data_IF_079166324916
#
_entry.id   IF_079166324916
#
_cell.length_a   1.000
_cell.length_b   1.000
_cell.length_c   1.000
_cell.angle_alpha   90.00
_cell.angle_beta   90.00
_cell.angle_gamma   90.00
#
_symmetry.space_group_name_H-M   'P 1'
#
loop_
_entity.id
_entity.type
_entity.pdbx_description
1 polymer ?
#
# COMPACT_ATOMS: atom_id res chain seq x y z
N UNK A 1 4.65 -12.12 9.50
CA UNK A 1 4.68 -11.12 9.58
C UNK A 1 2.87 -11.32 9.56
N UNK A 2 2.48 -10.63 10.60
CA UNK A 2 0.64 -10.20 10.60
C UNK A 2 0.33 -9.41 9.57
N UNK A 3 -1.30 -9.29 9.10
CA UNK A 3 -1.85 -8.66 8.50
C UNK A 3 -2.82 -8.37 8.74
N UNK A 4 -2.94 -6.86 9.29
CA UNK A 4 -4.34 -6.39 9.63
C UNK A 4 -5.44 -5.52 8.65
N UNK A 5 -6.70 -5.71 8.62
CA UNK A 5 -7.13 -5.35 7.37
C UNK A 5 -8.69 -5.96 7.94
N UNK A 6 -9.33 -5.11 8.60
CA UNK A 6 -10.97 -5.20 9.09
C UNK A 6 -11.88 -4.50 8.00
N UNK A 7 -11.23 -4.16 6.96
CA UNK A 7 -12.33 -3.45 5.98
C UNK A 7 -12.43 -4.81 4.52
N UNK A 8 -12.04 -5.75 4.98
CA UNK A 8 -11.92 -6.66 4.19
C UNK A 8 -12.36 -8.36 5.17
N UNK A 9 -11.75 -8.11 6.56
CA UNK A 9 -12.13 -9.44 7.36
C UNK A 9 -13.29 -9.60 8.33
N UNK A 10 -13.88 -7.74 8.51
CA UNK A 10 -14.53 -8.00 9.81
C UNK A 10 -13.68 -7.64 11.01
N UNK A 11 -12.99 -8.04 11.50
CA UNK A 11 -12.15 -7.90 12.25
C UNK A 11 -10.72 -7.76 12.59
N UNK A 12 -10.45 -6.62 13.44
CA UNK A 12 -9.48 -5.83 13.80
C UNK A 12 -8.62 -6.52 14.75
N UNK A 13 -6.78 -7.23 14.54
CA UNK A 13 -6.25 -7.22 15.42
C UNK A 13 -5.64 -6.64 16.14
N UNK A 14 -6.18 -6.24 17.99
CA UNK A 14 -6.17 -5.18 18.56
C UNK A 14 -4.68 -5.38 18.73
N UNK A 15 -3.82 -4.19 18.64
CA UNK A 15 -2.47 -3.41 19.26
C UNK A 15 -1.94 -4.91 20.63
N UNK A 16 -2.46 -5.35 21.23
CA UNK A 16 -2.32 -6.21 22.66
C UNK A 16 -2.14 -7.35 21.70
N UNK A 17 -3.46 -7.79 21.20
CA UNK A 17 -3.08 -9.20 20.42
C UNK A 17 -1.86 -8.77 19.63
N UNK A 18 -1.61 -8.17 18.88
CA UNK A 18 -0.21 -8.04 18.15
C UNK A 18 0.93 -7.97 18.47
N UNK A 19 0.97 -7.33 19.88
CA UNK A 19 2.19 -7.17 20.92
C UNK A 19 2.13 -8.76 21.48
N UNK A 20 1.67 -9.35 22.06
CA UNK A 20 1.47 -10.65 22.57
C UNK A 20 1.92 -11.79 21.75
N UNK A 21 1.97 -11.35 20.38
CA UNK A 21 2.04 -12.67 19.52
C UNK A 21 3.29 -12.12 19.21
N UNK A 22 4.07 -10.81 18.85
CA UNK A 22 5.29 -10.36 18.87
C UNK A 22 5.86 -10.82 19.78
N UNK A 23 5.66 -11.06 21.21
CA UNK A 23 6.77 -11.50 22.73
C UNK A 23 6.88 -12.92 22.54
N UNK A 24 5.27 -13.66 22.25
CA UNK A 24 5.63 -15.04 22.59
C UNK A 24 5.77 -16.11 21.39
N UNK A 25 6.04 -15.45 20.02
CA UNK A 25 6.13 -16.43 19.28
C UNK A 25 7.07 -15.72 18.19
N UNK A 26 8.56 -16.79 18.49
CA UNK A 26 9.97 -16.28 17.90
C UNK A 26 10.09 -15.87 16.61
N UNK A 27 9.04 -16.24 15.43
CA UNK A 27 9.24 -15.64 14.24
C UNK A 27 8.20 -14.49 13.98
N UNK A 28 7.56 -14.27 14.64
CA UNK A 28 6.48 -12.90 14.44
C UNK A 28 7.59 -12.02 14.52
N UNK A 29 7.76 -11.20 13.38
CA UNK A 29 8.59 -9.97 13.32
C UNK A 29 8.06 -8.67 13.12
N UNK A 30 6.61 -8.60 12.67
CA UNK A 30 5.81 -7.98 11.78
C UNK A 30 4.89 -7.61 11.69
N UNK A 31 4.18 -6.41 10.94
CA UNK A 31 2.63 -6.32 10.70
C UNK A 31 2.32 -5.71 9.71
N UNK A 32 1.51 -5.96 8.52
CA UNK A 32 1.44 -4.97 7.97
C UNK A 32 -0.13 -4.54 8.19
N UNK A 33 -0.10 -3.05 8.38
CA UNK A 33 -1.08 -2.06 8.53
C UNK A 33 -1.63 -1.62 7.39
N UNK A 34 -3.34 -2.15 7.53
CA UNK A 34 -4.05 -1.49 6.18
C UNK A 34 -5.64 -0.93 6.66
N UNK A 35 -5.48 -0.56 7.86
CA UNK A 35 -6.59 0.16 8.46
C UNK A 35 -7.02 1.76 8.10
N UNK A 36 -5.60 2.04 7.48
CA UNK A 36 -5.71 3.97 7.16
C UNK A 36 -5.32 4.58 8.86
N UNK A 37 -5.06 3.78 9.74
CA UNK A 37 -4.63 4.47 11.24
C UNK A 37 -3.26 4.50 11.48
N UNK A 38 -2.67 5.69 11.73
CA UNK A 38 -1.59 6.57 12.01
C UNK A 38 -1.13 6.41 13.61
N UNK A 39 -2.40 6.64 14.01
CA UNK A 39 -2.33 6.23 15.67
C UNK A 39 -2.40 5.12 15.95
N UNK A 40 -2.32 4.00 15.21
CA UNK A 40 -2.34 2.71 15.24
C UNK A 40 -1.10 2.15 15.26
N UNK A 41 -0.23 2.98 14.46
CA UNK A 41 1.41 2.46 13.92
C UNK A 41 2.21 3.24 14.99
N UNK A 42 1.83 4.45 15.54
CA UNK A 42 2.39 5.42 16.44
C UNK A 42 2.26 4.38 17.95
N UNK A 43 0.95 3.62 18.37
CA UNK A 43 0.46 2.65 19.50
C UNK A 43 1.38 1.62 19.80
N UNK A 44 1.49 0.85 18.46
CA UNK A 44 2.51 -0.60 18.33
C UNK A 44 4.19 -0.29 18.31
N UNK A 45 4.23 1.09 17.71
CA UNK A 45 5.74 1.38 18.15
C UNK A 45 6.63 1.97 19.42
N UNK A 46 5.27 3.16 19.98
CA UNK A 46 5.82 3.30 21.38
C UNK A 46 6.00 1.92 22.54
N UNK A 47 4.79 1.08 22.05
CA UNK A 47 5.15 -0.10 23.00
C UNK A 47 6.23 -0.90 22.86
N UNK A 48 7.07 -1.39 21.41
CA UNK A 48 7.79 -2.03 21.14
C UNK A 48 8.22 -1.99 19.89
N UNK A 49 9.32 -0.76 19.77
CA UNK A 49 10.12 -0.23 18.63
C UNK A 49 10.97 -1.17 17.80
N UNK A 50 10.96 -2.05 18.56
CA UNK A 50 11.86 -3.25 17.26
C UNK A 50 11.09 -3.84 16.57
N UNK A 51 9.25 -3.77 16.71
CA UNK A 51 8.30 -4.52 15.85
C UNK A 51 8.29 -3.87 14.60
N UNK A 52 8.26 -4.53 13.09
CA UNK A 52 8.29 -3.83 12.00
C UNK A 52 6.80 -3.79 11.06
N UNK A 53 6.73 -2.24 11.39
CA UNK A 53 5.21 -2.09 11.26
C UNK A 53 5.08 -1.76 9.58
N UNK A 54 4.61 -2.71 8.71
CA UNK A 54 4.62 -2.15 7.16
C UNK A 54 3.40 -1.72 6.97
N UNK A 55 3.17 -0.32 6.31
CA UNK A 55 2.34 0.20 5.26
C UNK A 55 1.81 -1.20 4.53
N UNK A 56 0.66 -0.82 4.41
CA UNK A 56 -0.61 -1.74 3.81
C UNK A 56 -1.87 -1.09 2.92
N UNK A 57 -1.29 0.26 2.78
CA UNK A 57 -2.33 1.71 2.28
C UNK A 57 -1.59 2.45 1.26
N UNK A 58 -1.54 2.58 0.38
CA UNK A 58 -0.71 2.92 -0.51
C UNK A 58 -0.56 4.65 -0.55
N UNK A 59 -1.13 5.11 -0.04
CA UNK A 59 -2.17 6.70 0.07
C UNK A 59 -1.29 7.67 1.49
N UNK A 60 -1.15 6.39 2.40
CA UNK A 60 -0.55 6.42 3.46
C UNK A 60 1.00 6.01 3.84
N UNK A 61 1.54 5.70 2.84
CA UNK A 61 2.83 5.18 3.02
C UNK A 61 3.85 6.27 3.91
N UNK A 62 4.44 7.32 2.98
CA UNK A 62 5.20 8.11 4.06
C UNK A 62 4.45 8.28 5.40
N UNK A 63 3.30 8.69 5.75
CA UNK A 63 3.21 9.02 6.77
C UNK A 63 3.42 7.77 8.02
N UNK A 64 3.12 6.25 7.41
CA UNK A 64 3.66 5.68 8.32
C UNK A 64 5.05 5.72 8.13
N UNK A 65 5.73 5.53 7.10
CA UNK A 65 7.32 5.45 7.33
C UNK A 65 7.54 6.55 8.28
N UNK A 66 6.93 7.57 8.18
CA UNK A 66 7.39 8.98 9.01
C UNK A 66 7.20 8.67 10.64
N UNK A 67 6.74 8.10 10.95
CA UNK A 67 6.28 6.98 12.19
C UNK A 67 7.39 5.81 12.62
N UNK A 68 7.69 5.93 12.10
CA UNK A 68 9.06 4.20 12.27
C UNK A 68 8.72 3.34 11.66
N UNK A 69 7.55 3.11 10.71
CA UNK A 69 7.39 2.23 9.73
C UNK A 69 8.90 1.81 9.27
N UNK A 70 8.49 0.26 9.11
CA UNK A 70 10.18 -0.39 8.23
C UNK A 70 9.99 -0.59 7.02
N UNK A 71 8.72 0.01 5.68
CA UNK A 71 8.43 -0.34 4.49
C UNK A 71 6.98 -0.57 4.80
N UNK A 72 6.91 -1.35 3.55
CA UNK A 72 5.35 -1.00 2.37
C UNK A 72 5.10 -2.34 1.40
N UNK A 73 3.99 -2.59 1.99
CA UNK A 73 3.50 -3.59 0.78
C UNK A 73 2.52 -3.14 0.12
N UNK A 74 2.86 -2.97 -1.28
CA UNK A 74 1.93 -1.95 -2.00
C UNK A 74 1.54 -2.76 -3.21
N UNK A 75 0.41 -1.95 -3.47
CA UNK A 75 -0.38 -1.79 -4.63
C UNK A 75 0.21 -1.12 -6.06
N UNK A 76 0.46 -0.05 -5.61
CA UNK A 76 0.87 0.84 -6.46
C UNK A 76 2.31 0.38 -7.39
N UNK A 77 2.94 -0.06 -6.16
CA UNK A 77 4.28 -1.03 -7.16
C UNK A 77 4.01 -1.73 -7.90
N UNK A 78 3.19 -2.42 -8.21
CA UNK A 78 2.87 -3.91 -9.45
C UNK A 78 2.98 -2.16 -10.69
N UNK A 79 2.63 -1.32 -10.50
CA UNK A 79 2.57 -0.34 -12.28
C UNK A 79 3.89 1.06 -12.09
N UNK A 80 4.24 1.62 -10.42
CA UNK A 80 5.03 2.45 -10.41
C UNK A 80 6.25 2.01 -9.56
N UNK A 81 6.96 0.68 -9.80
CA UNK A 81 7.80 0.15 -9.05
C UNK A 81 9.07 0.93 -8.45
N UNK A 82 9.48 2.03 -9.16
CA UNK A 82 10.72 2.91 -9.01
C UNK A 82 10.19 4.29 -8.21
N UNK A 83 9.46 4.82 -8.39
CA UNK A 83 8.73 5.46 -7.57
C UNK A 83 8.41 5.38 -5.97
N UNK A 84 7.72 3.99 -5.82
CA UNK A 84 7.59 3.44 -4.73
C UNK A 84 8.59 3.21 -4.09
N UNK A 85 9.73 2.13 -4.63
CA UNK A 85 11.29 2.02 -4.38
C UNK A 85 11.95 3.17 -3.54
N UNK A 86 11.59 4.84 -4.57
CA UNK A 86 12.50 5.90 -4.15
C UNK A 86 12.03 6.29 -3.23
N UNK A 87 10.51 6.59 -2.72
CA UNK A 87 9.53 6.81 -1.95
C UNK A 87 10.08 6.40 -0.27
N UNK A 88 10.28 4.61 -0.05
CA UNK A 88 10.34 4.17 1.15
C UNK A 88 11.95 4.55 1.02
N UNK A 89 12.92 4.33 0.38
CA UNK A 89 14.37 4.49 0.10
C UNK A 89 14.93 5.92 0.56
N UNK A 90 13.99 7.23 0.65
CA UNK A 90 14.22 8.24 1.32
C UNK A 90 13.65 7.83 2.43
N UNK A 91 12.55 7.81 2.84
CA UNK A 91 11.88 7.91 4.33
C UNK A 91 12.82 7.11 5.54
N UNK A 92 13.86 6.06 4.98
CA UNK A 92 14.52 4.69 5.47
C UNK A 92 16.00 5.93 5.60
N UNK A 93 15.95 6.97 4.32
CA UNK A 93 17.61 7.53 5.10
C UNK A 93 17.03 8.86 5.44
N UNK A 94 15.83 9.11 6.07
CA UNK A 94 15.56 10.25 6.91
C UNK A 94 15.20 11.45 6.47
N UNK A 95 15.06 11.10 4.55
CA UNK A 95 14.87 12.67 3.88
C UNK A 95 13.52 12.17 3.57
N UNK A 96 12.87 12.68 4.46
CA UNK A 96 11.13 13.33 5.03
C UNK A 96 10.76 13.74 3.27
N UNK A 97 11.49 15.00 3.63
CA UNK A 97 10.68 15.91 2.46
C UNK A 97 10.94 15.24 1.02
N UNK A 98 11.88 14.69 0.63
CA UNK A 98 12.06 13.88 -1.22
C UNK A 98 10.74 12.71 -0.82
N UNK A 99 10.61 11.94 0.18
CA UNK A 99 9.64 10.75 0.39
C UNK A 99 8.02 11.38 0.66
N UNK A 100 8.24 12.53 1.01
CA UNK A 100 6.54 13.16 0.86
C UNK A 100 6.60 13.29 -0.44
N UNK A 101 7.29 14.50 -0.96
CA UNK A 101 6.96 14.91 -2.27
C UNK A 101 7.01 13.93 -3.19
N UNK A 102 7.47 12.36 -3.61
CA UNK A 102 7.19 11.69 -4.07
C UNK A 102 5.68 10.89 -3.54
N UNK A 103 5.08 10.72 -2.67
CA UNK A 103 3.72 10.43 -1.76
C UNK A 103 2.44 11.14 -2.51
N UNK A 104 3.07 12.83 -2.47
CA UNK A 104 2.48 13.46 -2.61
C UNK A 104 1.92 12.95 -4.43
N UNK A 105 2.73 13.48 -5.17
CA UNK A 105 2.47 13.04 -6.64
C UNK A 105 1.83 11.27 -6.55
N UNK A 106 1.85 10.46 -6.06
CA UNK A 106 1.15 9.30 -6.02
C UNK A 106 -0.03 9.30 -5.77
N UNK A 107 -0.61 10.32 -5.00
CA UNK A 107 -1.61 10.24 -4.12
C UNK A 107 -2.71 9.93 -5.31
N UNK A 108 -2.58 10.64 -6.61
CA UNK A 108 -3.91 10.82 -7.34
C UNK A 108 -3.99 9.13 -7.61
N UNK A 109 -3.18 8.43 -8.51
CA UNK A 109 -2.84 7.33 -8.99
C UNK A 109 -3.36 5.93 -7.35
N UNK A 110 -2.79 6.52 -6.51
CA UNK A 110 -3.25 5.50 -5.08
C UNK A 110 -4.54 5.63 -4.90
N UNK A 111 -5.59 6.75 -5.04
CA UNK A 111 -6.33 6.78 -4.71
C UNK A 111 -7.60 5.94 -6.14
N UNK A 112 -6.81 6.63 -7.19
CA UNK A 112 -7.82 5.70 -8.24
C UNK A 112 -8.23 4.21 -8.70
N UNK A 113 -6.70 3.87 -7.66
CA UNK A 113 -6.89 2.09 -7.55
C UNK A 113 -7.19 1.55 -6.86
N UNK A 114 -7.91 2.33 -6.09
CA UNK A 114 -8.90 1.64 -5.00
C UNK A 114 -10.33 2.66 -5.39
N UNK A 115 -10.83 3.10 -6.27
CA UNK A 115 -12.39 3.16 -6.76
C UNK A 115 -13.23 1.90 -7.14
N UNK A 116 -12.30 0.44 -7.34
CA UNK A 116 -13.22 -0.57 -7.26
C UNK A 116 -11.97 -1.71 -6.39
N UNK A 117 -13.00 -2.90 -5.75
CA UNK A 117 -11.90 -3.22 -4.85
C UNK A 117 -10.66 -3.91 -5.83
N UNK A 118 -9.56 -3.38 -4.74
CA UNK A 118 -8.27 -4.08 -5.28
C UNK A 118 -8.24 -5.88 -5.56
N UNK A 119 -7.77 -6.45 -6.80
CA UNK A 119 -6.96 -6.43 -7.40
C UNK A 119 -7.89 -5.51 -8.76
N UNK A 120 -9.25 -5.34 -8.61
CA UNK A 120 -10.01 -4.84 -10.52
C UNK A 120 -8.86 -4.14 -11.10
N UNK A 121 -8.49 -1.99 -10.03
CA UNK A 121 -8.44 -1.18 -10.86
C UNK A 121 -6.63 -1.40 -11.44
N UNK A 122 -6.07 -1.94 -10.25
CA UNK A 122 -4.59 -2.54 -10.37
C UNK A 122 -4.16 -3.40 -11.85
N UNK A 123 -5.35 -4.07 -11.92
CA UNK A 123 -4.88 -5.15 -13.28
C UNK A 123 -5.65 -4.43 -14.38
N UNK A 124 -6.29 -3.37 -14.61
CA UNK A 124 -7.19 -2.53 -15.49
C UNK A 124 -5.49 -1.67 -15.98
N UNK A 125 -4.91 -0.99 -15.33
CA UNK A 125 -4.17 -0.06 -15.30
C UNK A 125 -2.50 -1.29 -15.45
N UNK A 126 -2.23 -2.27 -15.21
CA UNK A 126 -1.04 -3.08 -16.15
C UNK A 126 -1.68 -3.12 -17.31
N UNK A 127 -2.94 -3.45 -17.99
CA UNK A 127 -3.49 -4.09 -18.86
C UNK A 127 -3.14 -2.61 -19.67
N UNK A 128 -3.92 -1.55 -19.56
CA UNK A 128 -3.62 -0.96 -20.32
C UNK A 128 -2.45 0.18 -20.53
N UNK A 129 -1.19 -0.38 -19.56
CA UNK A 129 -0.03 -0.20 -19.77
C UNK A 129 0.69 -1.44 -20.70
N UNK A 130 0.03 -2.12 -21.18
CA UNK A 130 0.84 -3.24 -21.89
C UNK A 130 1.84 -4.17 -21.09
N UNK A 131 1.63 -4.17 -19.62
CA UNK A 131 2.31 -4.85 -18.69
C UNK A 131 1.82 -6.32 -18.82
N UNK A 132 0.44 -6.68 -18.97
CA UNK A 132 -0.36 -8.04 -19.41
C UNK A 132 -1.15 -8.15 -20.64
N UNK A 133 -0.96 -8.87 -21.18
CA UNK A 133 -1.61 -9.12 -22.34
C UNK A 133 -2.83 -9.01 -22.63
N UNK A 134 -3.91 -9.52 -21.58
CA UNK A 134 -5.10 -10.00 -21.20
C UNK A 134 -6.09 -9.35 -19.95
N UNK A 135 -7.04 -8.51 -20.18
CA UNK A 135 -7.63 -8.13 -18.85
C UNK A 135 -8.64 -9.06 -18.55
N UNK A 136 -8.04 -10.13 -17.44
CA UNK A 136 -8.84 -11.41 -17.11
C UNK A 136 -9.14 -11.50 -15.57
N UNK A 137 -10.34 -11.77 -14.96
CA UNK A 137 -10.31 -11.61 -13.42
C UNK A 137 -11.44 -13.35 -13.45
N UNK A 138 -11.00 -13.83 -12.45
CA UNK A 138 -11.66 -14.90 -11.91
C UNK A 138 -12.91 -14.11 -11.09
N UNK A 139 -14.30 -14.85 -11.77
CA UNK A 139 -15.61 -14.37 -10.59
C UNK A 139 -14.99 -15.19 -8.87
N UNK A 140 -15.47 -14.33 -8.13
CA UNK A 140 -16.37 -12.76 -8.18
C UNK A 140 -16.19 -11.66 -8.31
N UNK A 141 -14.82 -11.43 -8.97
CA UNK A 141 -14.10 -10.61 -9.30
C UNK A 141 -14.25 -10.32 -11.05
N UNK A 142 -14.74 -9.07 -11.30
CA UNK A 142 -14.69 -8.76 -12.75
C UNK A 142 -14.06 -7.32 -13.21
N UNK A 143 -14.45 -7.22 -14.75
CA UNK A 143 -13.73 -5.65 -15.22
C UNK A 143 -14.46 -4.65 -14.44
N UNK A 144 -13.50 -3.64 -14.22
CA UNK A 144 -14.26 -2.80 -13.87
C UNK A 144 -15.21 -1.48 -14.55
N UNK A 145 -16.01 -1.01 -13.78
CA UNK A 145 -17.11 -0.25 -15.03
C UNK A 145 -16.43 0.66 -15.82
N UNK A 146 -17.11 1.27 -17.22
CA UNK A 146 -16.06 2.06 -18.09
C UNK A 146 -15.45 3.28 -17.56
N UNK A 147 -16.59 3.62 -16.73
CA UNK A 147 -16.55 4.95 -16.20
C UNK A 147 -14.64 5.19 -15.12
N UNK A 148 -14.95 4.05 -14.56
CA UNK A 148 -13.53 3.77 -13.61
C UNK A 148 -12.28 3.47 -14.62
N UNK A 149 -12.61 3.13 -15.40
CA UNK A 149 -11.86 2.15 -16.54
C UNK A 149 -11.01 3.79 -17.27
N UNK A 150 -12.18 4.49 -17.46
CA UNK A 150 -11.67 6.17 -18.30
C UNK A 150 -10.82 6.65 -17.15
N UNK A 151 -11.19 6.63 -15.86
CA UNK A 151 -10.52 7.40 -15.11
C UNK A 151 -9.41 6.94 -14.65
N UNK A 152 -8.97 5.71 -14.55
CA UNK A 152 -7.75 4.89 -14.45
C UNK A 152 -6.67 5.22 -15.56
N UNK A 153 -7.07 5.29 -16.60
CA UNK A 153 -6.24 5.55 -18.24
C UNK A 153 -6.01 7.05 -18.14
N UNK A 154 -6.72 8.10 -18.01
CA UNK A 154 -6.94 10.14 -17.26
C UNK A 154 -5.77 9.69 -16.44
N UNK A 155 -5.82 9.14 -15.26
CA UNK A 155 -4.85 9.22 -14.40
C UNK A 155 -3.07 9.17 -14.77
N UNK A 156 -3.57 7.59 -15.10
CA UNK A 156 -2.10 7.24 -15.64
C UNK A 156 -0.95 7.79 -16.32
N UNK A 157 -1.63 8.87 -17.66
CA UNK A 157 -0.84 9.81 -18.51
C UNK A 157 -0.21 10.55 -17.94
N UNK A 158 -0.32 10.77 -16.36
CA UNK A 158 1.18 11.68 -15.73
C UNK A 158 2.02 11.11 -15.26
N UNK A 159 2.24 9.98 -15.32
CA UNK A 159 3.01 9.11 -14.85
C UNK A 159 4.03 8.13 -15.59
N UNK A 160 5.23 8.20 -16.00
CA UNK A 160 6.27 7.31 -16.62
C UNK A 160 5.47 5.60 -15.89
N UNK A 161 5.68 5.08 -16.72
CA UNK A 161 5.33 3.64 -16.76
C UNK A 161 6.53 2.83 -17.11
N UNK A 162 7.39 2.34 -15.99
CA UNK A 162 8.47 1.54 -16.39
C UNK A 162 8.10 0.31 -17.06
N UNK A 163 8.68 -0.28 -18.36
CA UNK A 163 8.77 -1.13 -19.29
C UNK A 163 7.22 -1.41 -20.29
N UNK A 164 6.53 -0.09 -20.21
CA UNK A 164 5.32 -0.25 -20.98
C UNK A 164 5.92 0.65 -22.63
#
# INVERSE_FOLDING_TARGET
MLYNVPGRTVVDISADTVIRLFDDVKNIYGIKEATGSIERTIELLSRRPELKVFSGDDAIDYAILACGGAGITSVTSNLLPDLKSQLVAKALAGDFKGSKEINDTLFPINKALFLESNPVMIKAAMYIAGLIDTLEYRLPLVAPSAANLKAIEEIMKNYTIQGA
#
